data_IF_452923844072
#
_entry.id   IF_452923844072
#
_cell.length_a   1.000
_cell.length_b   1.000
_cell.length_c   1.000
_cell.angle_alpha   90.00
_cell.angle_beta   90.00
_cell.angle_gamma   90.00
#
_symmetry.space_group_name_H-M   'P 1'
#
loop_
_entity.id
_entity.type
_entity.pdbx_description
1 polymer ?
#
# COMPACT_ATOMS: atom_id res chain seq x y z
N UNK A 1 22.55 -1.15 23.77
CA UNK A 1 21.66 -1.37 22.47
C UNK A 1 21.14 -2.44 22.05
N UNK A 2 20.03 -2.82 21.33
CA UNK A 2 19.60 -3.82 20.83
C UNK A 2 19.05 -3.54 19.19
N UNK A 3 19.19 -4.21 18.53
CA UNK A 3 18.14 -3.87 17.06
C UNK A 3 17.09 -4.96 16.93
N UNK A 4 16.06 -3.95 16.87
CA UNK A 4 14.25 -4.24 17.00
C UNK A 4 13.60 -4.12 15.29
N UNK A 5 13.16 -4.95 14.95
CA UNK A 5 12.54 -4.79 13.57
C UNK A 5 11.05 -5.93 13.46
N UNK A 6 10.36 -5.25 13.28
CA UNK A 6 8.99 -5.33 12.71
C UNK A 6 9.09 -6.84 12.03
N UNK A 7 8.12 -7.71 12.48
CA UNK A 7 7.73 -8.46 12.00
C UNK A 7 6.02 -8.78 11.51
N UNK A 8 5.72 -8.77 10.02
CA UNK A 8 4.37 -8.80 10.02
C UNK A 8 3.79 -9.99 10.60
N UNK A 9 2.43 -9.82 10.66
CA UNK A 9 1.45 -11.32 11.00
C UNK A 9 1.98 -12.46 10.35
N UNK A 10 2.04 -13.74 12.14
CA UNK A 10 2.27 -14.68 11.44
C UNK A 10 4.09 -14.20 11.83
N UNK A 11 4.61 -13.60 11.94
CA UNK A 11 5.94 -13.44 12.15
C UNK A 11 7.21 -13.44 11.01
N UNK A 12 6.18 -12.91 9.90
CA UNK A 12 6.63 -12.91 8.41
C UNK A 12 8.06 -12.02 8.37
N UNK A 13 8.85 -11.56 7.87
CA UNK A 13 9.62 -10.79 7.63
C UNK A 13 9.32 -10.26 6.53
N UNK A 14 8.78 -10.65 5.47
CA UNK A 14 8.21 -10.05 3.50
C UNK A 14 6.92 -9.67 3.77
N UNK A 15 6.46 -8.82 3.13
CA UNK A 15 5.11 -9.00 2.40
C UNK A 15 5.03 -8.01 1.07
N UNK A 16 3.94 -8.75 0.90
CA UNK A 16 3.65 -7.90 -0.88
C UNK A 16 2.24 -7.62 -0.83
N UNK A 17 2.15 -6.20 -1.51
CA UNK A 17 1.15 -5.34 -1.84
C UNK A 17 1.00 -4.98 -3.48
N UNK A 18 -0.26 -4.81 -3.82
CA UNK A 18 -0.21 -4.67 -5.08
C UNK A 18 -1.10 -3.30 -5.46
N UNK A 19 -0.66 -1.96 -6.21
CA UNK A 19 -1.89 -1.09 -6.35
C UNK A 19 -2.09 -0.49 -7.54
N UNK A 20 -3.50 -0.16 -8.02
CA UNK A 20 -3.61 0.45 -8.93
C UNK A 20 -5.06 1.51 -9.13
N UNK A 21 -4.46 2.04 -10.01
CA UNK A 21 -5.18 3.45 -10.30
C UNK A 21 -6.28 3.46 -11.41
N UNK A 22 -7.00 4.65 -11.22
CA UNK A 22 -8.09 4.74 -12.16
C UNK A 22 -9.51 4.23 -12.36
N UNK A 23 -9.53 3.02 -11.65
CA UNK A 23 -10.82 2.48 -11.83
C UNK A 23 -10.98 2.03 -12.89
N UNK A 24 -10.68 1.49 -13.85
CA UNK A 24 -10.52 0.97 -15.45
C UNK A 24 -11.21 -0.30 -15.46
N UNK A 25 -12.13 -1.20 -16.08
CA UNK A 25 -12.50 -2.10 -16.26
C UNK A 25 -11.55 -3.31 -16.79
N UNK A 26 -10.71 -2.83 -17.27
CA UNK A 26 -9.54 -3.92 -16.62
C UNK A 26 -9.21 -3.96 -15.18
N UNK A 27 -9.37 -3.90 -14.29
CA UNK A 27 -9.42 -4.25 -12.95
C UNK A 27 -10.38 -4.71 -11.78
N UNK A 28 -11.27 -5.21 -12.92
CA UNK A 28 -11.59 -6.74 -13.34
C UNK A 28 -11.04 -7.51 -13.03
N UNK A 29 -10.53 -8.01 -14.33
CA UNK A 29 -9.93 -9.14 -14.83
C UNK A 29 -8.16 -8.99 -13.86
N UNK A 30 -7.72 -8.23 -13.58
CA UNK A 30 -6.77 -7.86 -12.12
C UNK A 30 -7.32 -8.64 -10.86
N UNK A 31 -8.26 -8.18 -10.18
CA UNK A 31 -8.58 -8.77 -9.26
C UNK A 31 -9.16 -10.05 -9.43
N UNK A 32 -9.86 -10.69 -10.52
CA UNK A 32 -10.05 -11.86 -10.52
C UNK A 32 -8.84 -12.77 -10.59
N UNK A 33 -7.62 -12.54 -11.38
CA UNK A 33 -6.23 -12.92 -11.29
C UNK A 33 -5.40 -12.98 -9.88
N UNK A 34 -5.52 -11.91 -9.35
CA UNK A 34 -4.82 -11.64 -8.13
C UNK A 34 -5.39 -12.36 -6.86
N UNK A 35 -6.83 -12.79 -6.98
CA UNK A 35 -7.49 -13.55 -6.18
C UNK A 35 -7.22 -15.19 -6.41
N UNK A 36 -6.70 -15.00 -6.97
CA UNK A 36 -6.12 -16.60 -7.47
C UNK A 36 -4.79 -17.11 -6.87
N UNK A 37 -3.92 -16.00 -6.30
CA UNK A 37 -2.84 -16.20 -6.15
C UNK A 37 -2.78 -15.87 -4.48
N UNK A 38 -3.66 -15.25 -4.26
CA UNK A 38 -4.25 -14.88 -2.65
C UNK A 38 -3.74 -13.37 -2.10
N UNK A 39 -3.16 -12.99 -3.29
CA UNK A 39 -2.60 -11.38 -3.81
C UNK A 39 -3.76 -10.35 -3.24
N UNK A 40 -3.30 -9.40 -2.36
CA UNK A 40 -4.27 -7.85 -2.18
C UNK A 40 -3.84 -6.44 -3.01
N UNK A 41 -4.97 -6.04 -2.99
CA UNK A 41 -4.54 -4.93 -4.19
C UNK A 41 -5.41 -3.65 -3.08
N UNK A 42 -4.76 -2.51 -3.85
CA UNK A 42 -5.39 -1.20 -3.21
C UNK A 42 -6.04 -0.75 -4.68
N UNK A 43 -7.01 -0.31 -4.91
CA UNK A 43 -7.52 -0.10 -5.97
C UNK A 43 -7.91 1.82 -5.45
N UNK A 44 -7.26 2.45 -6.27
CA UNK A 44 -6.83 3.95 -6.30
C UNK A 44 -7.97 4.18 -6.77
N UNK A 45 -9.08 5.07 -6.74
CA UNK A 45 -10.67 5.02 -7.52
C UNK A 45 -10.83 6.69 -7.61
N UNK A 46 -11.04 7.22 -9.06
CA UNK A 46 -11.48 8.57 -9.16
C UNK A 46 -12.89 8.43 -8.57
N UNK A 47 -13.30 9.60 -8.17
CA UNK A 47 -14.65 9.26 -7.72
C UNK A 47 -15.79 10.00 -9.12
N UNK A 48 -15.33 10.75 -9.30
CA UNK A 48 -15.91 11.91 -9.88
C UNK A 48 -16.03 11.29 -11.69
N UNK A 49 -14.81 9.64 -12.05
CA UNK A 49 -15.23 9.01 -13.19
C UNK A 49 -16.39 7.38 -12.91
N UNK A 50 -16.40 7.53 -11.71
CA UNK A 50 -17.14 5.70 -11.42
C UNK A 50 -18.61 6.32 -12.41
N UNK A 51 -18.69 4.78 -13.25
CA UNK A 51 -19.78 5.06 -14.25
C UNK A 51 -21.38 4.92 -13.41
N UNK A 52 -22.15 5.10 -13.74
CA UNK A 52 -23.87 5.00 -13.73
C UNK A 52 -24.12 3.82 -13.96
N UNK A 53 -23.58 2.60 -14.47
CA UNK A 53 -24.10 1.62 -14.68
C UNK A 53 -22.82 0.71 -15.34
N UNK A 54 -22.83 -0.80 -15.02
CA UNK A 54 -21.65 -1.56 -15.12
C UNK A 54 -21.65 -1.73 -16.93
N UNK A 55 -20.36 -2.28 -17.27
CA UNK A 55 -19.96 -2.22 -18.57
C UNK A 55 -19.40 -1.34 -19.17
N UNK A 56 -19.09 -0.25 -18.70
CA UNK A 56 -18.70 0.87 -19.13
C UNK A 56 -16.99 0.68 -19.03
N UNK A 57 -16.21 1.68 -20.02
CA UNK A 57 -14.67 1.76 -19.60
C UNK A 57 -14.66 2.23 -18.01
N UNK A 58 -15.25 2.61 -17.63
CA UNK A 58 -14.69 2.67 -15.92
C UNK A 58 -15.95 1.90 -15.21
N UNK A 59 -15.69 1.22 -13.86
CA UNK A 59 -15.98 0.43 -13.08
C UNK A 59 -17.02 1.35 -12.63
N UNK A 60 -18.68 0.76 -12.40
CA UNK A 60 -19.48 0.69 -11.76
C UNK A 60 -19.58 0.98 -10.38
N UNK A 61 -20.18 1.35 -9.15
CA UNK A 61 -20.53 1.04 -7.55
C UNK A 61 -20.34 -0.69 -7.28
N UNK A 62 -21.42 -0.85 -8.04
CA UNK A 62 -21.62 -2.53 -8.12
C UNK A 62 -20.50 -3.60 -8.78
N UNK A 63 -20.15 -2.74 -9.44
CA UNK A 63 -18.42 -3.72 -9.32
C UNK A 63 -17.23 -3.32 -8.83
N UNK A 64 -17.60 -2.08 -8.31
CA UNK A 64 -16.52 -1.79 -7.29
C UNK A 64 -16.71 -3.22 -5.82
N UNK A 65 -17.79 -2.74 -5.58
CA UNK A 65 -18.29 -3.34 -4.27
C UNK A 65 -18.18 -4.81 -4.31
N UNK A 66 -18.34 -5.82 -5.72
CA UNK A 66 -18.18 -6.92 -5.51
C UNK A 66 -17.21 -7.18 -5.44
N UNK A 67 -16.59 -6.39 -6.85
CA UNK A 67 -15.00 -7.54 -7.08
C UNK A 67 -13.67 -6.77 -6.11
N UNK A 68 -13.87 -5.73 -6.09
CA UNK A 68 -12.50 -4.97 -4.88
C UNK A 68 -13.22 -5.41 -3.26
N UNK A 69 -14.18 -4.79 -2.91
CA UNK A 69 -14.33 -4.43 -1.41
C UNK A 69 -14.78 -6.27 -0.96
N UNK A 70 -16.00 -6.31 -1.51
CA UNK A 70 -16.27 -7.74 -0.89
C UNK A 70 -15.21 -9.31 -1.31
N UNK A 71 -14.19 -8.83 -2.12
CA UNK A 71 -12.96 -9.80 -2.36
C UNK A 71 -12.31 -9.44 -1.49
N UNK A 72 -12.17 -8.32 -0.50
CA UNK A 72 -11.37 -7.95 0.25
C UNK A 72 -9.91 -7.54 -0.01
N UNK A 73 -10.01 -6.40 -0.75
CA UNK A 73 -9.42 -5.62 -1.42
C UNK A 73 -10.01 -4.13 -0.70
N UNK A 74 -8.77 -3.27 -1.19
CA UNK A 74 -8.98 -1.50 -0.46
C UNK A 74 -9.53 -1.36 -1.61
N UNK A 75 -9.97 -0.01 -1.02
CA UNK A 75 -10.69 1.21 -1.72
C UNK A 75 -10.21 2.09 -1.36
N UNK A 76 -8.77 3.19 -2.11
CA UNK A 76 -8.22 4.33 -1.86
C UNK A 76 -8.35 5.60 -2.96
N UNK A 77 -8.54 6.76 -2.10
CA UNK A 77 -8.54 8.03 -3.27
C UNK A 77 -7.29 8.43 -4.36
N UNK A 78 -8.05 8.69 -5.31
CA UNK A 78 -7.14 9.11 -6.84
C UNK A 78 -7.46 10.32 -6.89
N UNK A 79 -8.10 11.56 -6.19
CA UNK A 79 -9.12 12.61 -6.67
C UNK A 79 -9.67 12.11 -7.08
N UNK A 80 -10.97 13.45 -7.44
CA UNK A 80 -12.02 13.19 -7.31
C UNK A 80 -12.41 13.52 -9.62
N UNK A 81 -11.28 14.41 -9.71
CA UNK A 81 -10.88 14.74 -10.88
C UNK A 81 -9.65 14.00 -11.56
N UNK A 82 -8.70 13.50 -10.99
CA UNK A 82 -8.02 13.03 -11.43
C UNK A 82 -6.64 14.21 -11.44
N UNK A 83 -6.38 15.10 -10.61
CA UNK A 83 -5.35 16.46 -10.57
C UNK A 83 -4.18 16.15 -9.80
N UNK A 84 -3.10 16.48 -10.34
CA UNK A 84 -1.65 16.69 -9.71
C UNK A 84 -1.87 17.57 -8.74
N UNK A 85 -1.43 17.25 -7.80
CA UNK A 85 -1.70 18.09 -6.73
C UNK A 85 -0.59 19.52 -6.44
N UNK A 86 1.05 19.28 -7.25
CA UNK A 86 2.13 20.00 -7.31
C UNK A 86 1.35 20.90 -8.57
N UNK A 87 0.19 21.05 -9.44
CA UNK A 87 -0.05 21.64 -10.57
C UNK A 87 -1.09 22.54 -10.34
N UNK A 88 -1.23 22.49 -9.37
CA UNK A 88 -3.53 22.93 -9.15
C UNK A 88 -2.69 23.85 -7.83
N UNK A 89 -3.56 24.75 -7.26
CA UNK A 89 -3.92 25.54 -6.42
C UNK A 89 -3.98 24.98 -5.07
N UNK A 90 -3.59 24.78 -3.98
CA UNK A 90 -3.55 24.45 -2.66
C UNK A 90 -5.38 24.05 -2.77
N UNK A 91 -6.18 25.13 -2.67
CA UNK A 91 -7.88 25.10 -2.67
C UNK A 91 -8.41 23.80 -3.26
N UNK A 92 -8.27 24.06 -4.75
CA UNK A 92 -8.60 22.87 -5.75
C UNK A 92 -8.26 21.44 -5.72
N UNK A 93 -6.50 21.63 -5.09
CA UNK A 93 -6.24 19.83 -4.53
C UNK A 93 -6.76 19.44 -3.48
N UNK A 94 -7.19 20.45 -2.13
CA UNK A 94 -7.37 20.19 -1.32
C UNK A 94 -9.28 19.90 -1.59
N UNK A 95 -10.29 20.35 -2.49
CA UNK A 95 -11.47 20.32 -2.80
C UNK A 95 -11.31 18.48 -3.52
N UNK A 96 -10.59 18.50 -4.60
CA UNK A 96 -10.69 17.45 -5.37
C UNK A 96 -10.45 16.54 -4.48
N UNK A 97 -9.46 16.15 -3.40
CA UNK A 97 -9.39 14.78 -2.21
C UNK A 97 -10.36 14.97 -1.67
N UNK A 98 -10.64 15.74 -0.96
CA UNK A 98 -11.95 15.75 -0.07
C UNK A 98 -13.06 15.37 -0.99
N UNK A 99 -13.45 15.61 -1.80
CA UNK A 99 -14.93 15.03 -2.49
C UNK A 99 -14.81 14.34 -2.63
N UNK A 100 -13.34 13.69 -3.39
CA UNK A 100 -13.30 12.04 -3.75
C UNK A 100 -13.32 11.11 -2.48
N UNK A 101 -13.09 11.51 -1.38
CA UNK A 101 -13.03 10.58 -0.48
C UNK A 101 -14.52 10.60 0.20
N UNK A 102 -15.71 11.74 0.44
CA UNK A 102 -16.26 12.06 0.66
C UNK A 102 -17.86 11.60 -0.30
N UNK A 103 -17.30 11.08 -1.68
CA UNK A 103 -17.95 10.57 -2.24
C UNK A 103 -17.79 8.79 -2.08
N UNK A 104 -16.89 8.23 -2.23
CA UNK A 104 -16.31 7.15 -2.18
C UNK A 104 -17.01 6.28 -0.65
N UNK A 105 -16.74 7.65 0.61
CA UNK A 105 -17.39 6.62 1.43
C UNK A 105 -18.87 6.75 1.90
N UNK A 106 -19.63 7.79 1.40
CA UNK A 106 -20.61 7.85 1.33
C UNK A 106 -21.20 6.74 0.38
N UNK A 107 -20.34 6.17 -0.82
CA UNK A 107 -21.31 5.55 -1.99
C UNK A 107 -20.85 4.07 -1.17
N UNK A 108 -19.60 3.97 -0.29
CA UNK A 108 -19.42 2.07 0.37
C UNK A 108 -19.86 2.36 1.37
N UNK A 109 -19.92 3.17 2.38
CA UNK A 109 -20.28 3.17 3.67
C UNK A 109 -18.96 2.97 4.58
N UNK A 110 -18.38 2.90 4.46
CA UNK A 110 -16.65 2.67 4.91
C UNK A 110 -16.09 4.07 4.95
N UNK A 111 -14.87 4.01 5.79
CA UNK A 111 -13.67 4.97 6.43
C UNK A 111 -12.81 4.83 5.07
N UNK A 112 -12.36 5.59 4.53
CA UNK A 112 -11.57 5.72 3.29
C UNK A 112 -10.27 6.69 3.92
N UNK A 113 -9.10 6.62 4.12
CA UNK A 113 -8.06 7.09 4.47
C UNK A 113 -6.62 6.85 3.70
N UNK A 114 -6.94 6.17 2.75
CA UNK A 114 -5.56 5.75 2.15
C UNK A 114 -6.06 6.64 0.50
N UNK A 115 -4.13 7.21 -0.02
CA UNK A 115 -4.16 7.54 -1.95
C UNK A 115 -3.28 6.99 -2.46
N UNK A 116 -3.68 7.74 -3.98
CA UNK A 116 -2.24 7.71 -4.52
C UNK A 116 -2.34 8.89 -5.48
N UNK A 117 -1.31 9.69 -5.47
CA UNK A 117 -1.39 11.09 -6.40
C UNK A 117 -1.74 10.67 -7.29
N UNK A 118 -2.76 11.27 -8.06
CA UNK A 118 -2.91 11.56 -9.84
C UNK A 118 -1.81 11.81 -10.22
N UNK A 119 -1.81 12.10 -11.73
CA UNK A 119 -0.18 12.46 -12.78
C UNK A 119 1.01 12.04 -12.44
N UNK A 120 0.97 13.37 -12.34
CA UNK A 120 2.85 13.53 -11.74
C UNK A 120 2.56 13.55 -10.20
N UNK A 121 1.71 13.72 -9.28
CA UNK A 121 1.61 13.51 -7.92
C UNK A 121 2.74 14.95 -7.71
N UNK A 122 3.32 14.59 -6.73
CA UNK A 122 4.62 15.46 -6.23
C UNK A 122 6.11 15.32 -6.45
N UNK A 123 5.99 14.68 -8.20
CA UNK A 123 6.96 14.96 -8.61
C UNK A 123 7.63 16.14 -9.30
N UNK A 124 6.58 17.22 -9.83
CA UNK A 124 6.50 18.38 -10.70
C UNK A 124 5.47 19.01 -9.81
N UNK A 125 6.19 20.42 -9.47
CA UNK A 125 5.58 21.52 -8.77
C UNK A 125 6.00 22.79 -9.64
N UNK A 126 4.34 23.15 -9.42
CA UNK A 126 4.51 24.77 -10.07
C UNK A 126 5.12 25.82 -9.05
N UNK A 127 6.00 26.79 -9.39
CA UNK A 127 6.16 28.06 -8.39
C UNK A 127 4.90 28.34 -7.49
N UNK A 128 5.70 28.37 -6.52
CA UNK A 128 5.05 28.73 -4.95
C UNK A 128 4.24 27.20 -4.39
N UNK A 129 4.36 26.39 -5.09
CA UNK A 129 3.90 24.68 -4.45
C UNK A 129 5.42 24.03 -3.83
N UNK A 130 4.87 23.52 -2.75
CA UNK A 130 5.64 22.53 -2.15
C UNK A 130 5.31 21.28 -1.60
N UNK A 131 6.32 20.09 -1.34
CA UNK A 131 5.55 19.16 -0.86
C UNK A 131 5.01 19.26 0.51
N UNK A 132 5.79 20.02 1.29
CA UNK A 132 5.49 19.99 2.55
C UNK A 132 3.62 20.37 3.17
N UNK A 133 3.45 21.48 2.06
CA UNK A 133 2.07 21.82 2.36
C UNK A 133 1.39 20.98 1.65
N UNK A 134 1.34 19.78 0.54
CA UNK A 134 0.75 19.13 0.29
C UNK A 134 0.39 18.09 1.21
N UNK A 135 1.77 17.39 2.07
CA UNK A 135 1.81 16.64 3.24
C UNK A 135 0.71 16.93 4.33
N UNK A 136 0.95 18.59 4.57
CA UNK A 136 0.10 18.86 5.49
C UNK A 136 -1.48 19.19 5.39
N UNK A 137 -2.20 19.30 4.39
CA UNK A 137 -3.35 19.43 3.78
C UNK A 137 -3.75 17.88 3.68
N UNK A 138 -2.95 17.00 2.98
CA UNK A 138 -3.30 15.14 3.35
C UNK A 138 -3.57 15.42 5.08
N UNK A 139 -2.58 15.55 6.10
CA UNK A 139 -2.78 14.96 7.04
C UNK A 139 -4.00 15.92 7.62
N UNK A 140 -4.61 17.25 7.19
CA UNK A 140 -5.56 18.10 7.61
C UNK A 140 -7.07 17.21 7.32
N UNK A 141 -6.81 16.33 6.39
CA UNK A 141 -8.04 15.86 5.33
C UNK A 141 -7.37 14.09 5.85
N UNK A 142 -7.30 14.15 6.80
CA UNK A 142 -6.90 12.63 7.61
C UNK A 142 -6.43 11.35 5.96
N UNK A 143 -6.38 11.79 5.46
CA UNK A 143 -5.19 10.67 4.80
C UNK A 143 -3.94 10.50 5.72
N UNK A 144 -4.08 9.11 5.66
CA UNK A 144 -2.64 8.68 6.66
C UNK A 144 -1.66 8.24 5.49
N UNK A 145 -1.52 7.82 3.99
CA UNK A 145 -0.41 7.59 3.52
C UNK A 145 -0.81 7.97 1.69
N UNK A 146 -0.37 8.20 1.74
CA UNK A 146 -0.42 8.43 -0.29
C UNK A 146 1.24 7.95 -1.29
N UNK A 147 0.56 7.45 -2.02
CA UNK A 147 1.93 6.36 -2.73
C UNK A 147 2.04 7.40 -3.77
N UNK A 148 3.72 7.57 -4.65
CA UNK A 148 4.07 8.49 -4.87
C UNK A 148 4.12 7.86 -6.38
N UNK A 149 5.04 8.65 -7.91
CA UNK A 149 5.29 7.95 -8.26
C UNK A 149 7.07 7.40 -8.47
N UNK A 150 7.83 8.31 -7.65
CA UNK A 150 8.96 8.40 -7.37
C UNK A 150 9.88 6.99 -8.77
N UNK A 151 11.30 6.94 -8.14
CA UNK A 151 11.89 5.70 -8.55
C UNK A 151 11.92 4.34 -8.13
N UNK A 152 12.48 3.54 -8.48
CA UNK A 152 12.31 2.16 -8.21
C UNK A 152 12.74 1.84 -6.55
N UNK A 153 11.91 1.02 -6.36
CA UNK A 153 12.39 0.84 -4.72
C UNK A 153 13.20 -0.73 -4.73
N UNK A 154 14.25 -0.68 -5.27
CA UNK A 154 14.39 -2.24 -5.43
C UNK A 154 14.80 -2.68 -4.16
N UNK A 155 15.41 -2.07 -3.03
CA UNK A 155 16.00 -2.48 -1.78
C UNK A 155 14.76 -3.45 -0.98
N UNK A 156 13.20 -2.78 -1.31
CA UNK A 156 12.25 -3.52 -0.74
C UNK A 156 12.10 -2.64 0.45
N UNK A 157 12.38 -1.79 0.69
CA UNK A 157 12.26 -0.98 1.94
C UNK A 157 10.74 -0.79 2.44
N UNK A 158 10.44 -0.42 3.62
CA UNK A 158 9.29 0.07 3.98
C UNK A 158 9.11 2.07 4.04
N UNK A 159 8.28 2.48 3.94
CA UNK A 159 8.49 4.08 3.69
C UNK A 159 9.27 4.43 4.98
N UNK A 160 9.91 5.66 5.02
CA UNK A 160 9.98 6.72 6.20
C UNK A 160 9.21 7.53 6.20
N UNK A 161 8.53 8.01 4.73
CA UNK A 161 7.72 9.05 4.76
C UNK A 161 6.30 8.54 3.95
N UNK A 162 5.11 8.30 4.74
CA UNK A 162 3.98 7.47 4.24
C UNK A 162 3.20 8.58 3.52
N UNK A 163 3.64 9.66 3.26
CA UNK A 163 2.86 10.93 2.08
C UNK A 163 3.45 10.78 1.15
N UNK A 164 4.84 9.79 1.13
CA UNK A 164 5.97 10.09 -0.20
C UNK A 164 6.57 8.35 -0.39
N UNK A 165 4.89 7.49 -0.53
CA UNK A 165 5.27 6.07 -0.24
C UNK A 165 5.48 5.66 -1.98
N UNK A 166 6.83 5.47 -1.80
CA UNK A 166 7.25 4.92 -3.21
C UNK A 166 7.81 3.18 -3.83
N UNK A 167 6.44 2.86 -4.56
CA UNK A 167 6.36 1.53 -4.93
C UNK A 167 8.16 0.84 -5.31
N UNK A 168 7.55 -0.61 -4.93
CA UNK A 168 8.92 -1.07 -5.48
C UNK A 168 9.64 -0.86 -7.00
N UNK A 169 8.21 -1.19 -7.76
CA UNK A 169 8.17 -0.62 -9.34
C UNK A 169 7.07 -0.55 -10.03
N UNK A 170 6.60 0.19 -11.21
CA UNK A 170 5.48 0.39 -11.85
C UNK A 170 5.78 -0.95 -12.96
N UNK A 171 4.15 -1.90 -12.80
CA UNK A 171 4.28 -3.06 -13.41
C UNK A 171 5.03 -2.98 -14.95
N UNK A 172 5.14 -1.99 -15.66
CA UNK A 172 5.73 -1.50 -17.30
C UNK A 172 7.19 -1.52 -17.05
N UNK A 173 7.76 -1.50 -15.51
CA UNK A 173 9.39 -1.55 -15.67
C UNK A 173 9.73 -3.24 -16.23
N UNK A 174 10.75 -2.77 -17.16
CA UNK A 174 11.37 -4.43 -17.58
C UNK A 174 11.94 -4.88 -16.24
N UNK A 175 12.14 -4.48 -15.07
CA UNK A 175 12.86 -5.45 -13.98
C UNK A 175 11.67 -5.53 -13.05
N UNK A 176 10.20 -5.12 -13.39
CA UNK A 176 9.53 -5.78 -12.76
C UNK A 176 9.16 -6.82 -12.17
N UNK A 177 9.36 -8.05 -13.19
CA UNK A 177 9.78 -9.64 -12.80
C UNK A 177 11.11 -10.05 -12.42
N UNK A 178 12.22 -9.44 -12.22
CA UNK A 178 13.83 -9.24 -11.73
C UNK A 178 14.01 -9.32 -10.81
N UNK A 179 12.79 -7.97 -9.75
CA UNK A 179 12.46 -7.44 -8.81
C UNK A 179 11.59 -8.60 -7.85
N UNK A 180 10.37 -9.16 -8.64
CA UNK A 180 9.60 -9.97 -8.12
C UNK A 180 10.64 -11.60 -7.83
N UNK A 181 11.31 -12.09 -8.68
CA UNK A 181 12.06 -13.36 -8.28
C UNK A 181 13.00 -12.85 -7.28
N UNK A 182 13.97 -11.65 -7.14
CA UNK A 182 15.15 -11.33 -6.17
C UNK A 182 14.46 -11.50 -4.83
N UNK A 183 12.94 -10.65 -4.97
CA UNK A 183 12.42 -10.51 -3.63
C UNK A 183 11.73 -11.92 -2.85
N UNK A 184 11.33 -12.61 -3.70
CA UNK A 184 10.82 -14.23 -3.42
C UNK A 184 12.25 -14.50 -3.00
N UNK A 185 13.23 -14.87 -3.10
CA UNK A 185 14.41 -15.71 -3.15
C UNK A 185 15.21 -15.00 -1.94
N UNK A 186 14.87 -13.54 -1.52
CA UNK A 186 15.51 -12.98 -0.28
C UNK A 186 15.38 -13.87 1.00
N UNK A 187 16.27 -14.16 1.28
CA UNK A 187 16.49 -14.52 3.12
C UNK A 187 16.77 -12.89 3.94
N UNK A 188 15.36 -13.40 4.38
CA UNK A 188 15.71 -12.15 4.99
C UNK A 188 16.36 -12.33 6.86
N UNK A 189 16.34 -13.68 7.00
CA UNK A 189 16.29 -14.27 8.55
C UNK A 189 17.63 -14.56 8.85
N UNK A 190 18.49 -14.95 7.81
CA UNK A 190 20.00 -15.56 7.84
C UNK A 190 20.90 -14.15 7.46
N UNK A 191 20.37 -12.86 7.69
CA UNK A 191 21.34 -12.24 7.71
C UNK A 191 21.95 -11.72 8.60
N UNK A 192 23.09 -10.70 8.75
CA UNK A 192 23.49 -10.07 9.87
C UNK A 192 22.61 -9.05 10.47
N UNK A 193 22.30 -9.61 11.98
CA UNK A 193 20.95 -9.14 12.48
C UNK A 193 20.57 -7.81 12.66
N UNK A 194 21.87 -6.43 11.85
CA UNK A 194 21.60 -5.18 11.71
C UNK A 194 20.70 -5.25 10.42
N UNK A 195 20.64 -6.25 9.65
CA UNK A 195 20.07 -6.65 8.52
C UNK A 195 18.88 -7.02 7.98
N UNK A 196 18.06 -7.38 9.26
CA UNK A 196 16.87 -8.80 9.37
C UNK A 196 15.91 -7.23 8.77
N UNK A 197 15.86 -6.24 8.50
CA UNK A 197 14.64 -5.29 8.80
C UNK A 197 14.10 -5.99 7.57
N UNK A 198 12.31 -6.02 7.79
CA UNK A 198 11.71 -6.44 6.74
C UNK A 198 10.93 -5.52 5.73
N UNK A 199 10.94 -6.44 4.76
CA UNK A 199 10.91 -6.36 3.32
C UNK A 199 9.33 -6.12 3.03
N UNK A 200 9.47 -5.42 1.45
CA UNK A 200 8.01 -4.94 1.04
C UNK A 200 7.95 -5.14 -0.21
N UNK A 201 7.68 -5.90 -1.24
CA UNK A 201 7.70 -5.68 -2.69
C UNK A 201 6.08 -5.15 -2.50
N UNK A 202 6.23 -3.74 -3.41
CA UNK A 202 4.72 -3.00 -3.94
C UNK A 202 4.88 -3.35 -5.25
N UNK A 203 3.43 -3.72 -6.03
CA UNK A 203 4.12 -3.01 -7.39
C UNK A 203 2.29 -2.02 -8.04
N UNK A 204 2.71 -1.58 -8.55
CA UNK A 204 1.68 -0.42 -9.51
C UNK A 204 1.54 -0.46 -10.24
N UNK A 205 0.45 0.31 -10.87
CA UNK A 205 0.27 0.38 -12.21
C UNK A 205 -1.27 0.91 -12.96
N UNK A 206 -1.88 0.72 -14.04
CA UNK A 206 -3.03 1.26 -14.88
C UNK A 206 -3.35 -0.48 -15.46
N UNK A 207 -4.60 -0.78 -15.54
CA UNK A 207 -4.80 -1.86 -16.25
C UNK A 207 -5.03 -1.85 -17.42
N UNK A 208 -5.45 -0.56 -17.79
CA UNK A 208 -5.60 -0.15 -19.56
C UNK A 208 -4.11 -0.74 -20.21
N UNK A 209 -2.86 -0.58 -19.37
CA UNK A 209 -1.62 -0.49 -19.75
C UNK A 209 -1.36 -1.89 -20.40
N UNK A 210 -2.12 -2.87 -19.93
CA UNK A 210 -1.91 -3.86 -19.99
C UNK A 210 -2.22 -4.26 -21.47
N UNK A 211 -3.91 -4.10 -21.59
CA UNK A 211 -4.39 -3.89 -22.93
C UNK A 211 -4.14 -3.22 -23.80
N UNK A 212 -3.65 -1.87 -23.90
CA UNK A 212 -2.68 -1.17 -24.60
C UNK A 212 -1.41 -1.77 -25.28
N UNK A 213 -0.86 -2.54 -24.35
CA UNK A 213 0.52 -3.23 -24.67
C UNK A 213 0.19 -4.97 -25.02
N UNK A 214 -1.18 -5.37 -24.60
CA UNK A 214 -1.19 -6.71 -25.49
C UNK A 214 -0.09 -7.59 -24.60
N UNK A 215 0.02 -7.46 -23.27
CA UNK A 215 0.85 -8.17 -22.18
C UNK A 215 -0.37 -8.56 -21.05
N UNK A 216 -1.30 -8.92 -20.84
CA UNK A 216 -1.75 -9.67 -19.70
C UNK A 216 -0.94 -10.79 -18.92
N UNK A 217 -0.68 -11.32 -19.68
CA UNK A 217 0.65 -12.77 -19.31
C UNK A 217 1.79 -12.37 -18.23
N UNK A 218 1.87 -10.65 -18.26
CA UNK A 218 3.09 -10.55 -17.55
C UNK A 218 2.36 -10.07 -15.99
N UNK A 219 1.24 -9.89 -15.59
CA UNK A 219 0.60 -10.45 -14.72
C UNK A 219 0.45 -11.86 -14.03
N UNK A 220 0.13 -12.72 -15.04
CA UNK A 220 -0.21 -13.79 -15.17
C UNK A 220 1.59 -14.34 -14.15
N UNK A 221 2.46 -13.71 -15.01
CA UNK A 221 3.67 -14.39 -14.85
C UNK A 221 4.14 -13.51 -13.28
N UNK A 222 3.99 -12.48 -12.81
CA UNK A 222 4.05 -11.87 -11.81
C UNK A 222 3.35 -12.44 -10.58
N UNK A 223 2.10 -12.36 -10.68
CA UNK A 223 1.08 -13.39 -9.74
C UNK A 223 1.91 -14.69 -9.40
N UNK A 224 2.21 -15.63 -10.40
CA UNK A 224 2.73 -17.17 -10.50
C UNK A 224 4.20 -16.98 -9.14
N UNK A 225 5.16 -15.68 -9.38
CA UNK A 225 6.48 -15.49 -8.83
C UNK A 225 5.88 -15.55 -7.35
N UNK A 226 5.22 -14.02 -6.94
CA UNK A 226 4.66 -13.54 -5.65
C UNK A 226 3.94 -14.61 -5.15
N UNK A 227 3.08 -15.17 -5.85
CA UNK A 227 1.68 -15.41 -5.13
C UNK A 227 1.62 -16.94 -4.23
N UNK A 228 1.62 -17.29 -3.17
CA UNK A 228 1.40 -18.43 -2.89
C UNK A 228 2.56 -19.25 -1.65
N UNK A 229 3.03 -17.43 -1.19
CA UNK A 229 4.78 -18.15 -0.37
C UNK A 229 3.68 -18.05 1.22
N UNK A 230 4.34 -19.12 1.76
CA UNK A 230 3.94 -19.17 3.30
C UNK A 230 4.56 -18.32 3.67
N UNK A 231 5.75 -17.87 4.17
CA UNK A 231 6.80 -16.88 4.80
C UNK A 231 6.73 -15.18 4.01
N UNK A 232 5.48 -15.20 3.02
CA UNK A 232 4.91 -13.94 2.72
C UNK A 232 3.40 -13.17 3.26
N UNK A 233 3.62 -11.92 3.71
CA UNK A 233 2.26 -11.19 4.09
C UNK A 233 1.61 -11.01 2.26
N UNK A 234 0.23 -10.76 2.36
CA UNK A 234 -0.23 -10.22 1.23
C UNK A 234 -1.44 -9.70 1.79
N UNK A 235 -1.22 -8.27 1.42
CA UNK A 235 -2.12 -6.97 2.11
C UNK A 235 -2.27 -5.90 1.49
N UNK A 236 -3.38 -5.26 1.63
CA UNK A 236 -3.54 -3.63 1.28
C UNK A 236 -2.14 -2.71 1.73
N UNK A 237 -2.33 -1.55 0.98
CA UNK A 237 -1.68 -0.91 1.38
C UNK A 237 -2.47 0.11 2.87
N UNK A 238 -3.62 -0.45 3.23
CA UNK A 238 -4.05 0.41 4.49
C UNK A 238 -3.65 -0.66 5.93
N UNK A 239 -3.77 -2.14 5.49
CA UNK A 239 -3.35 -3.13 6.30
C UNK A 239 -2.06 -2.95 6.70
N UNK A 240 -0.67 -2.96 5.77
CA UNK A 240 0.35 -2.08 6.00
C UNK A 240 0.77 -0.98 7.06
N UNK A 241 0.02 0.21 6.28
CA UNK A 241 -0.16 1.03 7.49
C UNK A 241 -0.61 0.99 8.88
N UNK A 242 -1.05 0.20 8.79
CA UNK A 242 -2.22 0.30 10.21
C UNK A 242 -0.98 -0.47 11.11
N UNK A 243 -0.70 -1.83 10.36
CA UNK A 243 -0.15 -2.52 11.20
C UNK A 243 1.60 -2.05 11.42
N UNK A 244 1.83 -1.32 10.78
CA UNK A 244 3.70 -0.41 11.24
C UNK A 244 3.13 0.60 12.12
N UNK A 245 1.99 0.99 11.50
CA UNK A 245 1.83 2.03 13.06
C UNK A 245 1.04 1.35 14.30
N UNK A 246 0.91 0.55 14.51
CA UNK A 246 0.64 -0.33 15.66
C UNK A 246 1.97 -1.18 16.12
N UNK A 247 2.84 -1.37 15.20
CA UNK A 247 4.10 -1.82 16.12
C UNK A 247 4.86 -0.68 16.55
N UNK A 248 4.41 0.59 15.33
CA UNK A 248 5.34 1.59 16.26
C UNK A 248 4.71 2.39 17.52
N UNK A 249 3.74 1.97 17.78
CA UNK A 249 2.52 2.06 19.38
C UNK A 249 3.21 1.45 20.28
N UNK A 250 4.43 0.40 20.12
CA UNK A 250 4.56 -0.49 21.13
C UNK A 250 5.58 0.56 22.51
N UNK A 251 5.15 0.24 23.95
CA UNK A 251 5.85 0.79 24.83
C UNK A 251 6.69 0.10 25.42
N UNK A 252 7.94 0.53 25.94
CA UNK A 252 8.67 -0.33 26.35
C UNK A 252 9.38 0.01 27.52
N UNK A 253 9.88 -0.32 28.57
CA UNK A 253 10.32 -0.21 29.66
C UNK A 253 11.45 0.34 29.94
N UNK A 254 11.88 1.38 30.75
CA UNK A 254 13.56 2.45 30.61
C UNK A 254 14.78 1.51 30.31
N UNK A 255 14.41 -0.02 30.82
CA UNK A 255 15.88 -0.90 31.05
C UNK A 255 15.73 -1.89 29.69
N UNK A 256 14.46 -1.82 28.88
CA UNK A 256 14.49 -2.51 28.16
C UNK A 256 13.96 -4.16 27.88
N UNK A 257 13.70 -4.54 29.37
CA UNK A 257 13.19 -6.02 29.68
C UNK A 257 11.79 -6.61 29.60
N UNK A 258 10.82 -5.05 29.27
CA UNK A 258 9.30 -5.37 28.72
C UNK A 258 8.65 -4.66 27.66
N UNK A 259 7.98 -5.31 26.70
CA UNK A 259 7.30 -4.36 26.03
C UNK A 259 5.83 -4.41 26.21
N UNK A 260 4.92 -3.67 26.15
CA UNK A 260 3.15 -3.31 26.17
C UNK A 260 2.79 -3.23 24.82
N UNK A 261 1.91 -3.96 24.41
CA UNK A 261 1.58 -3.68 23.10
C UNK A 261 -0.07 -2.71 23.62
N UNK A 262 -0.43 -1.62 23.29
CA UNK A 262 -1.81 -0.45 23.75
C UNK A 262 -2.63 -0.69 22.58
N UNK A 263 -2.29 -1.15 21.23
CA UNK A 263 -2.92 -1.41 20.31
C UNK A 263 -4.11 -2.85 20.19
N UNK A 264 -4.96 -3.16 19.29
CA UNK A 264 -5.90 -3.71 18.69
C UNK A 264 -5.98 -5.06 18.28
N UNK A 265 -4.29 -5.06 17.76
CA UNK A 265 -3.32 -6.26 16.67
C UNK A 265 -2.70 -6.61 17.86
N UNK A 266 -2.20 -8.04 17.63
CA UNK A 266 -1.30 -9.29 18.01
C UNK A 266 0.11 -8.45 17.03
N UNK A 267 0.71 -8.36 17.80
CA UNK A 267 2.00 -7.94 17.10
C UNK A 267 3.26 -8.89 17.10
N UNK A 268 4.08 -9.36 16.07
CA UNK A 268 5.37 -9.86 16.02
C UNK A 268 6.55 -9.04 15.60
N UNK A 269 7.78 -9.10 16.47
CA UNK A 269 9.07 -8.65 16.46
C UNK A 269 10.20 -9.35 16.55
N UNK A 270 11.39 -9.01 16.11
CA UNK A 270 12.61 -9.53 16.41
C UNK A 270 13.66 -8.56 17.33
N UNK A 271 14.21 -9.21 17.86
CA UNK A 271 15.29 -8.49 19.03
C UNK A 271 16.56 -9.29 18.82
N UNK A 272 17.57 -8.68 18.46
CA UNK A 272 18.64 -9.23 18.50
C UNK A 272 18.69 -10.77 17.27
N UNK A 273 17.99 -10.62 16.79
CA UNK A 273 17.76 -12.45 15.88
C UNK A 273 16.28 -12.98 17.17
N UNK A 274 15.97 -12.66 17.77
CA UNK A 274 14.81 -13.77 18.60
C UNK A 274 13.68 -13.39 18.71
N UNK A 275 12.61 -13.90 18.10
CA UNK A 275 11.37 -13.94 17.92
C UNK A 275 10.62 -13.48 18.89
N UNK A 276 9.89 -12.39 18.81
CA UNK A 276 8.49 -12.10 19.83
C UNK A 276 7.29 -11.64 19.28
N UNK A 277 5.91 -12.03 19.65
CA UNK A 277 5.14 -11.85 20.05
C UNK A 277 4.36 -11.45 20.82
N UNK A 278 4.04 -10.10 21.00
CA UNK A 278 3.00 -9.27 21.78
C UNK A 278 1.75 -9.02 21.53
N UNK A 279 -0.06 -9.92 22.47
CA UNK A 279 -1.14 -9.79 22.08
C UNK A 279 -1.30 -8.63 22.42
N UNK A 280 -2.53 -8.11 21.80
CA UNK A 280 -3.52 -6.87 21.87
C UNK A 280 -3.47 -6.84 23.71
N UNK A 281 -3.20 -5.53 24.11
CA UNK A 281 -3.38 -5.24 25.35
C UNK A 281 -2.54 -6.10 26.39
N UNK A 282 -1.67 -6.76 25.91
CA UNK A 282 -0.56 -7.46 26.84
C UNK A 282 0.72 -7.19 26.97
N UNK A 283 2.00 -7.18 28.20
CA UNK A 283 2.69 -6.82 28.61
C UNK A 283 3.73 -8.57 28.74
N UNK A 284 4.84 -7.94 27.91
CA UNK A 284 5.48 -9.12 28.10
C UNK A 284 7.08 -8.59 28.73
N UNK A 285 7.84 -10.12 28.86
CA UNK A 285 9.12 -9.87 29.29
C UNK A 285 9.86 -10.43 28.15
N UNK A 286 11.46 -9.37 27.79
CA UNK A 286 11.98 -9.44 26.63
C UNK A 286 13.09 -10.16 27.33
N UNK A 287 13.80 -11.31 27.13
CA UNK A 287 15.15 -11.21 27.47
C UNK A 287 16.42 -10.96 26.60
#
# INVERSE_FOLDING_TARGET
>A
MRYRFLRFPGGKAKAVTFSYDDGDRGDLRLAETINKHGIKCTFNINSGFIAEEPGHHKLAKEEIQKYILDAGHEVAVHGEVHRAPGKVRPIEFVTDVLNCRLQLENMFGRIIRGMAYPDSGITKMMPGMNYENIRQNLKDLDIVYSRTLGQDNDSFMLPDDWYAWMPTAHHVNPKAVEYAKKFVEMDVENRYVAETQPRLYYLWGHTFEYDRNNNWELLDELCEILGGHEDIWYATNMEIYEYVTAYNSLVYSADGTKVYNPTLVDIWFVIDGKHYMVKSGEEIIIA
#
